data_IF_379014634145
#
_entry.id   IF_379014634145
#
_cell.length_a   1.000
_cell.length_b   1.000
_cell.length_c   1.000
_cell.angle_alpha   90.00
_cell.angle_beta   90.00
_cell.angle_gamma   90.00
#
_symmetry.space_group_name_H-M   'P 1'
#
loop_
_entity.id
_entity.type
_entity.pdbx_description
1 polymer ?
#
# COMPACT_ATOMS: atom_id res chain seq x y z
N UNK A 1 -0.57 -23.10 -6.50
CA UNK A 1 -1.24 -23.68 -7.57
C UNK A 1 -1.52 -22.94 -8.79
N UNK A 2 -2.13 -22.94 -9.93
CA UNK A 2 -2.18 -22.61 -10.99
C UNK A 2 -3.74 -21.60 -10.85
N UNK A 3 -4.66 -23.00 -9.79
CA UNK A 3 -5.79 -22.32 -9.47
C UNK A 3 -5.95 -21.32 -8.63
N UNK A 4 -4.65 -21.57 -8.02
CA UNK A 4 -4.74 -20.33 -6.45
C UNK A 4 -4.37 -18.69 -7.01
N UNK A 5 -3.47 -19.00 -8.36
CA UNK A 5 -2.45 -17.75 -9.21
C UNK A 5 -3.71 -17.30 -9.86
N UNK A 6 -4.27 -18.27 -10.76
CA UNK A 6 -5.80 -17.20 -11.07
C UNK A 6 -6.56 -16.93 -10.47
N UNK A 7 -7.51 -17.26 -9.19
CA UNK A 7 -8.06 -16.49 -8.15
C UNK A 7 -7.72 -15.39 -7.97
N UNK A 8 -5.93 -15.14 -7.88
CA UNK A 8 -5.78 -14.03 -7.00
C UNK A 8 -5.58 -12.89 -8.06
N UNK A 9 -5.29 -13.25 -9.55
CA UNK A 9 -5.09 -12.83 -10.61
C UNK A 9 -6.70 -11.85 -11.07
N UNK A 10 -7.17 -12.67 -10.74
CA UNK A 10 -9.03 -12.47 -11.09
C UNK A 10 -9.12 -10.99 -9.81
N UNK A 11 -8.89 -11.48 -8.85
CA UNK A 11 -9.31 -10.47 -7.47
C UNK A 11 -8.98 -8.97 -7.88
N UNK A 12 -6.77 -9.07 -7.96
CA UNK A 12 -6.39 -7.53 -7.96
C UNK A 12 -7.01 -7.09 -9.65
N UNK A 13 -6.87 -7.90 -10.47
CA UNK A 13 -7.74 -7.39 -11.55
C UNK A 13 -9.11 -6.73 -11.50
N UNK A 14 -9.97 -7.18 -11.12
CA UNK A 14 -11.06 -6.91 -10.98
C UNK A 14 -10.95 -5.70 -9.72
N UNK A 15 -10.21 -5.43 -9.19
CA UNK A 15 -9.99 -4.68 -7.55
C UNK A 15 -9.60 -2.88 -8.60
N UNK A 16 -8.56 -3.12 -9.75
CA UNK A 16 -8.06 -1.78 -10.40
C UNK A 16 -8.60 -0.88 -10.47
N UNK A 17 -9.83 -0.95 -11.46
CA UNK A 17 -10.64 -0.30 -12.00
C UNK A 17 -11.60 0.60 -10.81
N UNK A 18 -11.67 -0.04 -9.56
CA UNK A 18 -12.34 -0.14 -8.59
C UNK A 18 -11.70 1.22 -7.73
N UNK A 19 -10.05 0.86 -7.64
CA UNK A 19 -9.11 1.95 -6.61
C UNK A 19 -9.31 2.77 -7.86
N UNK A 20 -9.03 2.56 -8.86
CA UNK A 20 -8.69 4.09 -10.10
C UNK A 20 -9.65 4.58 -10.15
N UNK A 21 -11.01 4.48 -10.21
CA UNK A 21 -12.23 5.23 -9.73
C UNK A 21 -12.22 6.26 -8.85
N UNK A 22 -11.97 5.29 -7.29
CA UNK A 22 -12.10 6.20 -6.41
C UNK A 22 -10.97 7.42 -6.26
N UNK A 23 -10.15 6.97 -6.75
CA UNK A 23 -8.61 7.97 -6.86
C UNK A 23 -9.32 9.19 -7.88
N UNK A 24 -9.67 8.49 -8.92
CA UNK A 24 -10.10 9.81 -9.72
C UNK A 24 -11.23 10.58 -9.56
N UNK A 25 -12.64 10.00 -8.48
CA UNK A 25 -13.62 10.81 -7.76
C UNK A 25 -13.03 11.90 -6.72
N UNK A 26 -12.23 11.07 -5.96
CA UNK A 26 -11.22 12.27 -5.18
C UNK A 26 -10.15 13.34 -5.80
N UNK A 27 -9.97 13.25 -6.87
CA UNK A 27 -9.46 14.04 -7.62
C UNK A 27 -10.43 15.36 -7.76
N UNK A 28 -11.66 14.81 -8.59
CA UNK A 28 -12.45 15.36 -9.48
C UNK A 28 -13.23 16.99 -8.07
N UNK A 29 -13.21 16.06 -7.44
CA UNK A 29 -14.47 16.44 -5.90
C UNK A 29 -13.28 17.86 -5.40
N UNK A 30 -11.66 17.52 -5.04
CA UNK A 30 -10.86 18.34 -4.37
C UNK A 30 -10.76 19.25 -5.04
N UNK A 31 -10.60 19.15 -6.61
CA UNK A 31 -10.42 20.07 -7.41
C UNK A 31 -11.02 20.96 -7.48
N UNK A 32 -12.80 20.83 -7.21
CA UNK A 32 -13.74 21.62 -6.95
C UNK A 32 -14.04 22.71 -5.37
N UNK A 33 -13.01 22.23 -4.70
CA UNK A 33 -12.65 23.01 -3.57
C UNK A 33 -11.43 24.05 -3.21
N UNK A 34 -11.95 25.50 -2.54
CA UNK A 34 -10.55 26.15 -1.93
C UNK A 34 -10.10 25.49 -1.22
N UNK A 35 -8.54 25.62 -0.87
CA UNK A 35 -8.04 25.82 -0.01
C UNK A 35 -7.24 24.39 0.68
N UNK A 36 -7.44 23.91 1.73
CA UNK A 36 -6.80 22.51 2.07
C UNK A 36 -7.39 21.29 2.01
N UNK A 37 -7.43 20.70 1.27
CA UNK A 37 -8.54 19.81 1.30
C UNK A 37 -8.17 18.44 1.70
N UNK A 38 -8.85 17.22 3.15
CA UNK A 38 -8.45 16.41 2.59
C UNK A 38 -7.91 16.95 4.95
N UNK A 39 -7.75 17.60 5.38
CA UNK A 39 -7.39 17.62 6.61
C UNK A 39 -6.12 17.09 7.04
N UNK A 40 -6.21 16.43 8.17
CA UNK A 40 -5.31 15.85 8.83
C UNK A 40 -4.05 14.80 7.98
N UNK A 41 -4.48 14.43 6.92
CA UNK A 41 -4.06 13.22 6.03
C UNK A 41 -3.44 13.79 4.97
N UNK A 42 -3.44 14.89 4.47
CA UNK A 42 -2.76 16.15 3.51
C UNK A 42 -1.75 16.69 4.33
N UNK A 43 -1.55 17.02 5.47
CA UNK A 43 -0.89 18.10 6.20
C UNK A 43 0.75 17.97 5.88
N UNK A 44 1.15 18.68 5.60
CA UNK A 44 2.65 18.06 4.80
C UNK A 44 3.55 18.83 6.62
N UNK A 45 3.84 17.96 6.64
CA UNK A 45 5.28 18.13 7.88
C UNK A 45 6.17 18.15 7.69
N UNK A 46 7.47 18.81 8.50
CA UNK A 46 9.06 18.44 8.49
C UNK A 46 9.05 16.68 8.68
N UNK A 47 9.69 15.89 7.80
CA UNK A 47 9.86 14.80 8.17
C UNK A 47 11.04 14.46 8.92
N UNK A 48 10.09 13.73 10.30
CA UNK A 48 11.68 13.11 11.36
C UNK A 48 11.46 11.64 11.50
N UNK A 49 10.36 11.62 11.32
CA UNK A 49 9.73 9.67 12.08
C UNK A 49 9.01 9.47 10.26
N UNK A 50 9.55 7.93 10.23
CA UNK A 50 9.47 7.50 8.77
C UNK A 50 8.92 6.04 9.24
N UNK A 51 7.85 5.64 9.14
CA UNK A 51 7.83 4.15 9.05
C UNK A 51 7.09 3.58 7.39
N UNK A 52 8.56 2.61 7.39
CA UNK A 52 7.73 1.45 5.96
C UNK A 52 7.39 0.39 6.36
N UNK A 53 6.06 -0.11 5.45
CA UNK A 53 5.43 -1.02 5.36
C UNK A 53 6.09 -1.79 4.45
N UNK A 54 6.27 -3.31 4.84
CA UNK A 54 7.62 -3.86 3.77
C UNK A 54 6.25 -5.15 3.63
N UNK A 55 5.49 -5.35 2.62
CA UNK A 55 5.11 -6.44 2.65
C UNK A 55 5.97 -7.44 1.53
N UNK A 56 5.72 -8.68 2.36
CA UNK A 56 6.49 -10.26 1.98
C UNK A 56 5.40 -10.66 1.74
N UNK A 57 6.17 -12.43 2.02
CA UNK A 57 5.32 -13.50 1.92
C UNK A 57 5.56 -14.32 3.23
N UNK A 58 4.87 -15.23 3.70
CA UNK A 58 5.27 -16.29 5.23
C UNK A 58 6.24 -17.18 4.73
N UNK A 59 6.29 -17.64 3.29
CA UNK A 59 7.20 -18.93 2.88
C UNK A 59 7.69 -18.15 1.95
N UNK A 60 8.89 -19.20 1.78
CA UNK A 60 9.85 -19.09 0.68
C UNK A 60 9.67 -19.47 -0.70
N UNK A 61 10.95 -20.43 -1.35
CA UNK A 61 10.55 -20.96 -2.49
C UNK A 61 9.62 -20.13 -3.65
N UNK A 62 9.86 -18.95 -3.56
CA UNK A 62 9.36 -17.95 -4.40
C UNK A 62 10.17 -16.87 -5.46
N UNK A 63 11.82 -17.22 -5.81
CA UNK A 63 12.30 -16.41 -6.28
C UNK A 63 12.95 -15.28 -5.06
N UNK A 64 13.30 -13.97 -6.49
CA UNK A 64 13.53 -12.83 -6.07
C UNK A 64 12.30 -12.00 -5.29
N UNK A 65 11.44 -12.41 -5.02
CA UNK A 65 9.77 -11.89 -4.74
C UNK A 65 10.30 -11.03 -3.13
N UNK A 66 11.10 -12.12 -2.23
CA UNK A 66 11.34 -11.16 -0.78
C UNK A 66 12.53 -10.52 -0.65
N UNK A 67 13.61 -10.89 -1.27
CA UNK A 67 14.72 -10.36 -1.39
C UNK A 67 14.78 -8.89 -2.07
N UNK A 68 13.25 -8.90 -3.35
CA UNK A 68 13.59 -7.32 -3.64
C UNK A 68 13.09 -6.12 -3.31
N UNK A 69 11.78 -6.81 -2.11
CA UNK A 69 11.07 -6.03 -1.48
C UNK A 69 11.92 -6.06 -0.02
N UNK A 70 12.66 -6.49 0.13
CA UNK A 70 13.81 -6.34 1.56
C UNK A 70 14.95 -5.50 1.28
N UNK A 71 15.41 -5.58 0.27
CA UNK A 71 16.55 -4.53 -0.89
C UNK A 71 15.68 -3.13 -0.75
N UNK A 72 14.45 -2.63 -1.91
CA UNK A 72 13.90 -1.64 -1.57
C UNK A 72 13.96 -1.12 -0.53
N UNK A 73 13.38 -1.90 0.79
CA UNK A 73 12.89 -1.17 1.90
C UNK A 73 14.04 -0.86 2.79
N UNK A 74 15.33 -1.21 2.70
CA UNK A 74 16.51 -0.72 3.19
C UNK A 74 16.98 0.30 2.44
N UNK A 75 16.74 0.40 1.16
CA UNK A 75 17.09 2.04 -0.12
C UNK A 75 16.44 2.67 0.47
N UNK A 76 14.94 2.69 0.47
CA UNK A 76 14.02 3.54 1.38
C UNK A 76 14.94 3.91 2.77
N UNK A 77 14.81 3.73 3.58
CA UNK A 77 15.22 4.00 5.18
C UNK A 77 16.39 4.38 5.29
N UNK A 78 17.47 4.49 3.96
CA UNK A 78 18.60 4.73 3.96
C UNK A 78 18.69 6.49 2.78
N UNK A 79 17.53 5.85 2.31
CA UNK A 79 16.96 7.77 1.54
C UNK A 79 16.63 8.58 2.84
N UNK A 80 16.43 8.29 4.45
CA UNK A 80 15.96 9.07 5.29
C UNK A 80 17.16 9.60 6.51
N UNK A 81 18.71 10.01 6.36
CA UNK A 81 19.64 9.89 7.00
C UNK A 81 19.48 10.70 8.02
N UNK A 82 19.77 10.58 9.26
CA UNK A 82 19.19 10.92 9.92
C UNK A 82 18.03 11.65 11.03
N UNK A 83 17.37 10.20 10.46
CA UNK A 83 15.91 10.60 10.83
C UNK A 83 15.27 8.93 11.33
N UNK A 84 14.22 8.80 12.18
CA UNK A 84 14.22 8.10 13.18
C UNK A 84 12.89 6.87 11.92
N UNK A 85 13.77 5.92 11.31
CA UNK A 85 12.62 5.01 10.44
C UNK A 85 12.57 3.63 11.04
N UNK A 86 11.22 3.31 11.11
CA UNK A 86 11.12 2.21 11.84
C UNK A 86 10.05 0.82 10.36
N UNK A 87 10.09 -0.05 10.51
CA UNK A 87 9.08 -0.95 9.68
C UNK A 87 8.33 -1.43 10.29
N UNK A 88 6.94 -1.64 9.51
CA UNK A 88 6.14 -2.19 9.97
C UNK A 88 6.33 -3.64 9.18
N UNK A 89 6.69 -5.20 9.20
CA UNK A 89 6.63 -5.83 8.68
C UNK A 89 5.17 -6.88 8.14
N UNK A 90 4.57 -6.96 6.89
CA UNK A 90 3.94 -7.92 6.61
C UNK A 90 4.22 -9.12 5.96
N UNK A 91 4.17 -10.06 6.30
CA UNK A 91 4.94 -11.58 6.22
C UNK A 91 6.32 -11.52 6.73
N UNK A 92 6.58 -13.30 7.08
CA UNK A 92 7.32 -13.28 8.14
C UNK A 92 8.92 -13.00 7.35
N UNK A 93 9.00 -13.65 5.77
CA UNK A 93 9.83 -13.14 5.23
C UNK A 93 11.09 -11.99 5.40
N UNK A 94 10.27 -11.13 5.59
CA UNK A 94 10.72 -9.75 5.80
C UNK A 94 11.13 -9.28 6.77
N UNK A 95 10.28 -10.13 7.69
CA UNK A 95 10.77 -9.72 9.30
C UNK A 95 12.03 -10.45 9.62
N UNK A 96 12.08 -11.32 9.42
CA UNK A 96 13.19 -12.55 9.17
C UNK A 96 14.49 -12.14 9.21
N UNK A 97 14.60 -10.90 8.14
CA UNK A 97 15.90 -9.79 7.48
C UNK A 97 16.19 -9.19 8.35
N UNK A 98 14.87 -8.02 7.80
CA UNK A 98 14.62 -6.53 8.72
C UNK A 98 15.09 -6.52 9.98
N UNK A 99 14.25 -7.19 10.75
CA UNK A 99 15.03 -6.84 12.18
C UNK A 99 16.27 -7.21 12.69
N UNK A 100 17.26 -7.66 11.44
CA UNK A 100 18.55 -8.01 11.99
C UNK A 100 19.69 -6.35 12.03
N UNK A 101 18.40 -5.83 10.99
CA UNK A 101 19.38 -4.52 10.62
C UNK A 101 18.70 -2.95 10.98
N UNK A 102 17.29 -3.43 11.03
CA UNK A 102 16.51 -2.40 11.02
C UNK A 102 15.56 -2.35 12.59
N UNK A 103 14.51 -1.02 12.89
CA UNK A 103 13.97 -1.30 13.88
C UNK A 103 12.57 -1.63 13.73
N UNK A 104 12.20 -2.47 13.13
CA UNK A 104 11.16 -3.52 12.87
C UNK A 104 9.66 -3.55 14.25
N UNK A 105 9.29 -2.53 14.65
CA UNK A 105 7.94 -2.12 15.70
C UNK A 105 6.78 -3.26 15.68
N UNK A 106 6.09 -3.81 14.54
CA UNK A 106 5.18 -4.66 14.57
C UNK A 106 5.09 -5.22 13.26
N UNK A 107 5.04 -6.60 12.96
CA UNK A 107 4.74 -7.73 12.45
C UNK A 107 3.33 -8.30 12.29
N UNK A 108 2.55 -8.46 10.95
CA UNK A 108 1.99 -8.83 11.00
C UNK A 108 2.19 -10.22 9.79
N UNK A 109 1.43 -11.54 10.41
CA UNK A 109 1.79 -12.71 10.27
C UNK A 109 0.48 -13.04 8.85
N UNK A 110 -0.89 -12.70 9.73
CA UNK A 110 -1.77 -13.29 9.98
C UNK A 110 -2.69 -12.79 8.51
N UNK A 111 -2.32 -11.72 8.25
CA UNK A 111 -3.22 -10.72 7.04
C UNK A 111 -3.69 -12.06 5.76
N UNK A 112 -2.48 -13.11 5.69
CA UNK A 112 -2.55 -13.47 4.53
C UNK A 112 -3.20 -15.31 4.82
N UNK A 113 -3.88 -15.44 6.02
CA UNK A 113 -4.92 -16.21 6.30
C UNK A 113 -6.40 -16.19 5.70
N UNK A 114 -6.41 -14.61 6.09
CA UNK A 114 -8.05 -14.14 5.83
C UNK A 114 -7.95 -13.09 5.01
N UNK A 115 -7.58 -12.91 3.85
CA UNK A 115 -7.39 -11.59 3.32
C UNK A 115 -8.28 -11.03 2.83
N UNK A 116 -8.84 -10.11 3.34
CA UNK A 116 -10.15 -9.45 3.39
C UNK A 116 -10.05 -8.13 3.15
N UNK A 117 -11.05 -7.08 1.98
CA UNK A 117 -10.74 -5.90 2.26
C UNK A 117 -10.84 -5.12 3.75
N UNK A 118 -12.07 -6.38 5.10
CA UNK A 118 -12.55 -5.52 6.54
C UNK A 118 -10.59 -6.01 6.94
N UNK A 119 -10.14 -6.80 6.90
CA UNK A 119 -8.60 -7.00 7.72
C UNK A 119 -7.61 -6.30 7.51
N UNK A 120 -7.82 -5.87 5.69
CA UNK A 120 -6.82 -5.18 5.49
C UNK A 120 -7.09 -3.84 6.10
N UNK A 121 -7.91 -3.23 5.77
CA UNK A 121 -9.03 -2.14 6.33
C UNK A 121 -8.13 -1.35 7.87
N UNK A 122 -8.62 -2.72 9.17
CA UNK A 122 -7.94 -2.50 10.87
C UNK A 122 -6.66 -2.16 10.18
N UNK A 123 -5.43 -3.14 9.80
CA UNK A 123 -4.55 -2.47 9.32
C UNK A 123 -4.23 -0.62 8.96
N UNK A 124 -5.16 -0.73 7.94
CA UNK A 124 -4.77 0.54 7.28
C UNK A 124 -5.58 1.61 8.73
N UNK A 125 -6.53 1.24 8.94
CA UNK A 125 -6.67 2.08 10.07
C UNK A 125 -5.38 2.22 11.17
N UNK A 126 -5.11 1.28 11.36
CA UNK A 126 -3.84 1.43 12.66
C UNK A 126 -2.46 2.88 11.73
N UNK A 127 -3.04 2.53 10.68
CA UNK A 127 -1.29 3.40 10.40
C UNK A 127 -2.07 4.60 9.89
N UNK A 128 -3.44 5.21 9.70
CA UNK A 128 -3.85 6.33 9.78
C UNK A 128 -3.93 7.14 11.20
N UNK A 129 -4.01 6.17 11.72
CA UNK A 129 -4.00 6.29 13.78
C UNK A 129 -2.62 7.22 13.84
N UNK A 130 -1.77 6.39 13.65
CA UNK A 130 -0.21 6.58 13.72
C UNK A 130 0.38 7.75 13.22
N UNK A 131 -0.21 8.44 12.33
CA UNK A 131 -0.03 9.19 11.66
C UNK A 131 -0.88 10.52 12.12
N UNK A 132 -1.90 10.49 12.41
CA UNK A 132 -2.79 11.35 13.02
C UNK A 132 -2.30 12.20 14.23
N UNK A 133 -1.84 11.36 14.95
CA UNK A 133 -0.98 10.98 16.63
C UNK A 133 0.40 11.66 16.53
N UNK A 134 0.69 11.98 15.23
CA UNK A 134 2.13 12.32 14.96
C UNK A 134 3.24 10.81 15.33
N UNK A 135 3.11 9.87 15.52
CA UNK A 135 4.05 9.00 15.45
C UNK A 135 4.74 8.62 14.59
N UNK A 136 4.36 9.10 13.50
CA UNK A 136 4.98 9.17 12.18
C UNK A 136 4.76 10.59 11.26
N UNK A 137 6.23 11.05 10.47
CA UNK A 137 5.30 12.00 9.43
C UNK A 137 5.22 11.91 8.37
N UNK A 138 5.89 10.43 7.79
CA UNK A 138 5.96 10.18 6.63
C UNK A 138 5.53 8.34 6.48
N UNK A 139 4.51 7.47 5.88
CA UNK A 139 3.88 6.30 6.08
C UNK A 139 4.74 5.96 4.15
N UNK A 140 5.32 4.73 4.10
CA UNK A 140 5.34 4.76 2.68
C UNK A 140 5.28 3.16 2.74
N UNK A 141 4.83 2.45 1.75
CA UNK A 141 4.30 0.85 1.28
C UNK A 141 5.65 0.63 0.05
N UNK A 142 6.64 -0.88 0.48
CA UNK A 142 7.16 -1.53 -0.52
C UNK A 142 6.39 -2.46 -0.74
N UNK A 143 6.38 -2.77 -1.93
CA UNK A 143 5.29 -4.44 -2.03
C UNK A 143 5.85 -4.67 -3.75
N UNK A 144 5.18 -5.88 -4.06
CA UNK A 144 5.53 -6.34 -5.52
C UNK A 144 4.16 -6.20 -6.10
N UNK A 145 4.04 -5.64 -7.19
CA UNK A 145 2.81 -5.31 -8.17
C UNK A 145 2.99 -6.51 -9.28
N UNK A 146 1.52 -7.32 -8.93
CA UNK A 146 1.78 -8.35 -10.00
C UNK A 146 1.36 -7.96 -11.69
N UNK A 147 2.05 -8.19 -12.58
CA UNK A 147 2.08 -7.78 -13.82
C UNK A 147 1.95 -9.37 -14.61
N UNK A 148 2.45 -10.58 -14.05
CA UNK A 148 1.84 -11.88 -15.03
C UNK A 148 2.95 -12.59 -13.75
N UNK A 149 2.21 -13.42 -14.66
CA UNK A 149 3.04 -15.04 -13.48
C UNK A 149 4.51 -14.69 -13.64
N UNK A 150 5.07 -14.44 -14.54
CA UNK A 150 7.23 -14.26 -14.81
C UNK A 150 7.43 -13.21 -14.26
N UNK A 151 6.40 -12.03 -13.75
CA UNK A 151 7.32 -10.71 -13.76
C UNK A 151 6.40 -10.17 -12.22
N UNK A 152 7.29 -9.59 -11.74
CA UNK A 152 6.73 -8.83 -10.31
C UNK A 152 7.52 -7.41 -10.57
N UNK A 153 6.59 -6.07 -10.68
CA UNK A 153 7.47 -5.17 -10.29
C UNK A 153 7.47 -4.39 -8.93
N UNK A 154 7.98 -4.28 -8.30
CA UNK A 154 8.72 -3.73 -6.64
C UNK A 154 8.34 -2.18 -7.07
N UNK A 155 7.70 -1.53 -6.46
CA UNK A 155 6.69 -0.54 -6.01
C UNK A 155 6.77 -0.36 -4.98
N UNK A 156 7.19 1.62 -4.66
CA UNK A 156 7.30 2.23 -2.99
C UNK A 156 6.25 3.42 -3.41
N UNK A 157 5.18 3.41 -2.51
CA UNK A 157 4.55 4.06 -2.42
C UNK A 157 4.16 4.88 -1.44
N UNK A 158 3.55 6.65 -1.27
CA UNK A 158 3.22 7.24 -0.25
C UNK A 158 2.32 6.91 0.15
N UNK A 159 1.94 6.22 1.29
CA UNK A 159 0.81 5.88 2.03
C UNK A 159 0.04 7.43 2.60
N UNK A 160 0.60 8.12 3.51
CA UNK A 160 0.63 9.38 4.59
C UNK A 160 2.06 10.21 4.23
N UNK A 161 1.85 11.58 4.02
CA UNK A 161 0.65 12.05 3.66
C UNK A 161 -0.03 12.30 2.58
N UNK A 162 -1.04 11.74 2.07
CA UNK A 162 -1.63 12.25 0.89
C UNK A 162 -1.32 13.27 0.04
N UNK A 163 -0.36 12.99 -1.00
CA UNK A 163 0.40 13.56 -2.02
C UNK A 163 -0.85 14.77 -2.74
N UNK A 164 -0.57 16.14 -2.56
CA UNK A 164 -1.69 17.06 -2.98
C UNK A 164 -1.89 16.52 -4.15
N UNK A 165 -3.55 16.82 -3.93
CA UNK A 165 -4.68 16.48 -4.52
C UNK A 165 -4.45 17.85 -5.82
N UNK A 166 -3.42 17.39 -6.77
CA UNK A 166 -3.60 18.47 -7.95
C UNK A 166 -4.85 18.38 -8.78
N UNK A 167 -5.42 19.54 -8.77
CA UNK A 167 -7.04 19.24 -9.66
C UNK A 167 -6.38 18.93 -11.26
N UNK A 168 -6.93 18.03 -11.53
CA UNK A 168 -7.15 17.76 -13.11
C UNK A 168 -8.33 18.22 -13.55
N UNK A 169 -8.77 18.39 -15.29
CA UNK A 169 -9.08 19.63 -15.66
C UNK A 169 -10.62 19.10 -14.81
N UNK A 170 -11.07 20.50 -14.51
CA UNK A 170 -12.78 20.22 -14.09
C UNK A 170 -13.81 19.60 -15.15
N UNK A 171 -13.64 18.42 -14.69
CA UNK A 171 -15.00 18.32 -16.09
C UNK A 171 -16.02 18.74 -14.98
N UNK A 172 -16.68 19.26 -15.37
CA UNK A 172 -18.24 19.99 -14.97
C UNK A 172 -19.04 19.19 -14.75
N UNK A 173 -19.30 18.13 -13.97
CA UNK A 173 -19.96 17.01 -13.66
C UNK A 173 -21.06 17.86 -12.56
N UNK A 174 -22.33 17.89 -12.97
CA UNK A 174 -23.71 18.05 -12.61
C UNK A 174 -24.36 16.96 -11.63
N UNK A 175 -23.36 16.92 -10.23
CA UNK A 175 -23.13 15.97 -9.38
C UNK A 175 -23.91 16.69 -8.12
N UNK A 176 -25.26 16.90 -7.68
CA UNK A 176 -25.41 17.40 -7.08
C UNK A 176 -25.07 16.58 -5.43
N UNK A 177 -24.15 17.41 -4.87
CA UNK A 177 -23.95 16.63 -3.75
C UNK A 177 -24.38 17.02 -2.18
N UNK A 178 -24.99 16.14 -1.56
CA UNK A 178 -25.56 15.78 -0.25
C UNK A 178 -25.54 15.08 0.59
N UNK A 179 -24.53 15.02 1.43
CA UNK A 179 -24.11 16.32 2.16
C UNK A 179 -23.11 17.54 1.54
N UNK A 180 -22.28 18.04 2.00
CA UNK A 180 -21.48 19.38 1.37
C UNK A 180 -20.33 18.58 0.50
N UNK A 181 -19.95 19.27 -0.42
CA UNK A 181 -18.60 18.24 -1.42
C UNK A 181 -17.45 18.06 -0.27
N UNK A 182 -16.71 19.12 1.27
CA UNK A 182 -15.93 18.80 1.88
C UNK A 182 -16.36 17.67 3.12
N UNK A 183 -17.58 17.46 3.21
CA UNK A 183 -17.92 15.98 3.91
C UNK A 183 -17.65 14.67 3.09
N UNK A 184 -17.99 14.95 1.63
CA UNK A 184 -17.93 13.30 0.75
C UNK A 184 -16.45 13.34 0.83
N UNK A 185 -15.63 14.20 0.72
CA UNK A 185 -14.03 14.07 0.34
C UNK A 185 -13.47 13.56 1.83
N UNK A 186 -13.95 14.20 2.74
CA UNK A 186 -13.45 13.32 3.92
C UNK A 186 -13.85 12.28 4.50
N UNK A 187 -15.07 11.96 4.16
CA UNK A 187 -15.46 10.17 3.95
C UNK A 187 -14.85 9.74 3.19
N UNK A 188 -14.29 9.65 1.85
CA UNK A 188 -13.79 9.14 1.14
C UNK A 188 -12.05 9.00 1.00
N UNK A 189 -11.88 9.69 1.63
CA UNK A 189 -10.09 9.90 2.21
C UNK A 189 -10.10 8.60 2.78
N UNK A 190 -10.63 8.47 4.04
CA UNK A 190 -10.03 7.10 4.60
C UNK A 190 -10.43 5.93 3.68
N UNK A 191 -11.50 5.79 3.06
CA UNK A 191 -12.04 4.46 2.07
C UNK A 191 -10.90 4.54 0.85
N UNK A 192 -10.84 5.54 0.49
CA UNK A 192 -9.44 5.27 -0.34
C UNK A 192 -7.80 4.86 0.11
N UNK A 193 -7.58 5.47 0.96
CA UNK A 193 -6.51 4.60 1.92
C UNK A 193 -6.37 3.43 2.06
N UNK A 194 -7.83 2.76 2.50
CA UNK A 194 -8.14 1.65 3.10
C UNK A 194 -8.15 0.59 1.77
N UNK A 195 -8.80 1.28 0.38
CA UNK A 195 -8.52 0.42 -0.34
C UNK A 195 -7.66 0.46 -1.19
N UNK A 196 -6.46 1.20 -1.07
CA UNK A 196 -4.94 1.59 -1.24
C UNK A 196 -4.50 0.30 -0.89
N UNK A 197 -4.05 0.52 0.68
CA UNK A 197 -3.19 -0.97 0.90
C UNK A 197 -3.91 -2.05 1.10
N UNK A 198 -5.45 -2.73 0.87
CA UNK A 198 -5.82 -3.54 0.15
C UNK A 198 -5.18 -4.00 -0.83
N UNK A 199 -5.11 -3.19 -1.71
CA UNK A 199 -4.69 -3.63 -3.07
C UNK A 199 -3.56 -4.09 -3.12
N UNK A 200 -2.79 -3.04 -2.31
CA UNK A 200 -1.41 -3.13 -2.51
C UNK A 200 -1.02 -4.70 -1.56
N UNK A 201 -1.60 -4.89 -1.34
CA UNK A 201 -1.55 -6.69 -0.46
C UNK A 201 -1.94 -8.00 -1.52
N UNK A 202 -2.81 -7.47 -2.06
CA UNK A 202 -3.53 -8.36 -3.13
C UNK A 202 -2.60 -8.26 -4.17
N UNK A 203 -1.93 -7.07 -4.69
CA UNK A 203 -1.14 -7.37 -5.54
C UNK A 203 0.23 -8.19 -5.16
N UNK A 204 0.46 -8.06 -4.08
CA UNK A 204 1.66 -9.07 -3.49
C UNK A 204 1.15 -10.23 -3.45
N UNK A 205 -0.27 -10.77 -2.76
CA UNK A 205 -0.60 -11.86 -2.97
C UNK A 205 -0.29 -13.08 -4.24
N UNK A 206 -1.12 -12.09 -5.27
CA UNK A 206 -1.00 -12.41 -6.53
C UNK A 206 0.24 -12.94 -6.86
N UNK A 207 1.47 -11.64 -6.76
CA UNK A 207 2.83 -11.43 -7.46
C UNK A 207 3.47 -13.08 -6.42
N UNK A 208 3.50 -13.17 -5.43
CA UNK A 208 3.77 -14.14 -4.66
C UNK A 208 3.65 -15.78 -5.88
N UNK A 209 2.25 -15.79 -5.46
CA UNK A 209 1.56 -16.65 -6.19
C UNK A 209 2.33 -17.19 -7.50
N UNK A 210 2.75 -16.09 -8.03
CA UNK A 210 2.89 -16.54 -9.74
C UNK A 210 5.15 -16.72 -9.62
N UNK A 211 5.66 -15.89 -9.12
CA UNK A 211 6.93 -15.83 -8.53
C UNK A 211 7.56 -17.19 -8.47
N UNK A 212 6.67 -18.24 -7.06
CA UNK A 212 6.46 -19.49 -6.57
C UNK A 212 6.36 -20.33 -7.71
N UNK A 213 5.26 -20.28 -8.55
CA UNK A 213 4.59 -20.88 -9.97
C UNK A 213 6.07 -20.73 -10.59
N UNK A 214 6.67 -20.05 -11.11
CA UNK A 214 7.53 -19.52 -11.94
C UNK A 214 9.37 -20.24 -11.37
N UNK A 215 9.16 -20.31 -10.41
CA UNK A 215 10.82 -20.87 -9.61
C UNK A 215 10.40 -22.56 -9.53
N UNK A 216 8.85 -22.94 -9.45
CA UNK A 216 9.18 -24.37 -9.48
C UNK A 216 9.02 -25.05 -10.67
N UNK A 217 8.52 -23.94 -11.84
CA UNK A 217 8.85 -24.84 -13.24
C UNK A 217 10.67 -24.30 -13.36
N UNK A 218 11.20 -23.52 -13.04
CA UNK A 218 12.73 -23.60 -13.40
C UNK A 218 13.32 -24.75 -12.52
N UNK A 219 12.62 -24.89 -11.38
CA UNK A 219 13.73 -26.04 -10.69
C UNK A 219 13.01 -27.68 -11.72
N UNK A 220 11.89 -27.55 -12.15
CA UNK A 220 11.90 -28.80 -12.76
C UNK A 220 12.25 -29.08 -14.38
N UNK A 221 12.88 -27.88 -14.96
CA UNK A 221 13.49 -28.01 -16.27
C UNK A 221 15.10 -28.39 -16.10
#
# INVERSE_FOLDING_TARGET
SAAKLKKAQDAITAMRPYAEKLTELLQNLSATLEGEVGGAFTAQREVKKVLIVAITSNRGLCGAFNTNVIKQAKLVADSHPGKQVDIFAIGKKGNDVLRKTNNVIEVNNVIFDQLTFENASDIAQQLMDKFVAGDYDKIEIVYNEFKNAATQIVRTQQFLPLAPIVGGEVVASDYIFEPSKEEIVLTLIPKSLKTQLYKSIRDSFAAEHGARMTAMHKATD
#
